data_IF_437106462566
#
_entry.id   IF_437106462566
#
_cell.length_a   1.000
_cell.length_b   1.000
_cell.length_c   1.000
_cell.angle_alpha   90.00
_cell.angle_beta   90.00
_cell.angle_gamma   90.00
#
_symmetry.space_group_name_H-M   'P 1'
#
loop_
_entity.id
_entity.type
_entity.pdbx_description
1 polymer ?
#
# COMPACT_ATOMS: atom_id res chain seq x y z
N UNK A 1 9.19 -16.65 -9.31
CA UNK A 1 7.85 -16.41 -10.07
C UNK A 1 6.33 -15.27 -10.42
N UNK A 2 6.17 -14.85 -11.20
CA UNK A 2 5.40 -14.21 -11.44
C UNK A 2 3.90 -15.35 -11.35
N UNK A 3 2.93 -14.73 -10.86
CA UNK A 3 1.52 -15.37 -10.46
C UNK A 3 0.36 -14.12 -10.55
N UNK A 4 -0.27 -14.21 -11.26
CA UNK A 4 -1.68 -13.43 -11.72
C UNK A 4 -2.73 -14.18 -11.03
N UNK A 5 -3.68 -13.60 -9.94
CA UNK A 5 -4.81 -14.30 -9.43
C UNK A 5 -6.30 -13.13 -9.72
N UNK A 6 -6.70 -14.17 -10.08
CA UNK A 6 -8.06 -13.16 -10.53
C UNK A 6 -9.12 -13.41 -9.55
N UNK A 7 -9.77 -12.07 -8.98
CA UNK A 7 -11.20 -12.86 -7.59
C UNK A 7 -11.91 -12.15 -8.66
N UNK A 8 -13.51 -12.84 -8.42
CA UNK A 8 -14.63 -12.04 -9.20
C UNK A 8 -15.70 -12.63 -8.25
N UNK A 9 -16.09 -11.04 -7.48
CA UNK A 9 -17.09 -10.75 -6.70
C UNK A 9 -18.61 -10.98 -7.18
N UNK A 10 -19.36 -11.24 -6.90
CA UNK A 10 -20.87 -11.18 -7.56
C UNK A 10 -22.24 -11.89 -6.73
N UNK A 11 -23.08 -11.58 -6.74
CA UNK A 11 -24.57 -12.30 -6.41
C UNK A 11 -25.54 -12.44 -7.52
N UNK A 12 -26.49 -12.63 -6.88
CA UNK A 12 -27.57 -12.89 -8.18
C UNK A 12 -27.94 -11.38 -8.90
N UNK A 13 -27.50 -10.28 -8.61
CA UNK A 13 -27.78 -9.39 -9.81
C UNK A 13 -26.52 -8.96 -10.61
N UNK A 14 -25.78 -10.32 -10.50
CA UNK A 14 -24.69 -10.27 -10.99
C UNK A 14 -23.37 -10.10 -10.59
N UNK A 15 -22.23 -9.56 -11.69
CA UNK A 15 -20.76 -9.75 -11.21
C UNK A 15 -20.92 -8.11 -10.66
N UNK A 16 -20.09 -8.04 -9.34
CA UNK A 16 -19.92 -6.75 -8.69
C UNK A 16 -18.22 -5.81 -8.69
N UNK A 17 -17.11 -7.07 -8.60
CA UNK A 17 -15.95 -6.47 -8.31
C UNK A 17 -15.32 -7.59 -9.30
N UNK A 18 -14.46 -7.10 -9.95
CA UNK A 18 -12.99 -8.01 -10.25
C UNK A 18 -11.93 -7.18 -9.51
N UNK A 19 -10.77 -8.19 -9.23
CA UNK A 19 -9.93 -7.73 -8.72
C UNK A 19 -9.12 -9.07 -9.05
N UNK A 20 -7.60 -7.89 -9.23
CA UNK A 20 -6.35 -9.04 -10.00
C UNK A 20 -4.88 -8.20 -8.77
N UNK A 21 -4.30 -9.46 -8.65
CA UNK A 21 -3.48 -9.39 -7.75
C UNK A 21 -2.37 -9.80 -8.47
N UNK A 22 -1.18 -8.99 -8.91
CA UNK A 22 0.68 -9.83 -9.40
C UNK A 22 1.10 -9.97 -8.39
N UNK A 23 1.44 -11.48 -8.07
CA UNK A 23 1.91 -11.51 -7.14
C UNK A 23 3.27 -12.36 -7.34
N UNK A 24 4.70 -11.40 -7.01
CA UNK A 24 5.81 -11.88 -7.00
C UNK A 24 6.80 -13.00 -5.69
N UNK A 25 6.88 -14.06 -6.03
CA UNK A 25 7.70 -15.28 -5.45
C UNK A 25 9.25 -14.67 -5.85
N UNK A 26 9.78 -14.19 -4.95
CA UNK A 26 11.18 -14.28 -4.89
C UNK A 26 11.85 -15.96 -4.07
N UNK A 27 13.17 -15.57 -4.14
CA UNK A 27 14.00 -17.00 -2.97
C UNK A 27 14.48 -15.29 -2.38
N UNK A 28 14.59 -15.95 -1.00
CA UNK A 28 15.32 -15.38 -0.11
C UNK A 28 16.52 -14.51 -0.32
N UNK A 29 16.39 -13.00 -0.39
CA UNK A 29 17.39 -12.08 -0.53
C UNK A 29 18.53 -12.79 0.25
N UNK A 30 19.85 -12.88 -0.31
CA UNK A 30 21.43 -13.03 0.14
C UNK A 30 22.02 -11.84 0.66
N UNK A 31 23.06 -12.00 1.36
CA UNK A 31 24.01 -11.05 2.12
C UNK A 31 24.64 -10.51 -0.06
N UNK A 32 24.71 -9.29 0.24
CA UNK A 32 25.40 -8.49 -1.35
C UNK A 32 24.67 -8.91 -2.53
N UNK A 33 23.14 -9.37 -2.23
CA UNK A 33 22.53 -8.81 -3.35
C UNK A 33 21.89 -7.45 -3.47
N UNK A 34 21.75 -6.71 -4.59
CA UNK A 34 21.40 -5.37 -4.86
C UNK A 34 20.37 -5.36 -4.28
N UNK A 35 19.80 -3.98 -3.32
CA UNK A 35 18.68 -3.43 -2.99
C UNK A 35 18.17 -2.74 -4.23
N UNK A 36 16.85 -2.84 -4.33
CA UNK A 36 15.78 -1.85 -5.33
C UNK A 36 16.75 -0.28 -4.87
N UNK A 37 16.87 0.22 -6.03
CA UNK A 37 17.17 1.34 -5.95
C UNK A 37 15.91 2.55 -5.45
N UNK A 38 15.62 3.13 -4.53
CA UNK A 38 15.00 4.19 -3.37
C UNK A 38 14.39 5.17 -4.92
N UNK A 39 13.15 5.21 -5.26
CA UNK A 39 12.36 6.25 -6.10
C UNK A 39 11.85 7.34 -5.34
N UNK A 40 11.95 8.39 -6.20
CA UNK A 40 10.96 9.64 -5.61
C UNK A 40 9.24 9.66 -6.22
N UNK A 41 8.54 9.79 -5.33
CA UNK A 41 7.16 10.02 -5.74
C UNK A 41 7.23 10.99 -7.31
N UNK A 42 6.34 10.30 -8.10
CA UNK A 42 6.25 11.23 -9.39
C UNK A 42 6.11 12.75 -9.51
N UNK A 43 4.79 13.31 -8.47
CA UNK A 43 4.17 14.10 -7.99
C UNK A 43 5.27 14.69 -6.76
N UNK A 44 6.36 14.58 -6.50
CA UNK A 44 6.92 14.66 -5.68
C UNK A 44 6.90 16.40 -4.91
N UNK A 45 6.72 16.81 -3.78
CA UNK A 45 6.29 18.64 -3.91
C UNK A 45 4.99 18.96 -4.30
N UNK A 46 4.01 18.56 -4.75
CA UNK A 46 3.07 18.49 -5.72
C UNK A 46 1.32 17.91 -5.04
N UNK A 47 1.71 17.57 -3.71
CA UNK A 47 0.67 16.86 -2.77
C UNK A 47 -0.94 17.84 -2.85
N UNK A 48 -1.69 17.34 -3.20
CA UNK A 48 -2.89 18.25 -2.88
C UNK A 48 -3.65 18.05 -1.21
N UNK A 49 -3.13 16.92 -1.05
CA UNK A 49 -3.46 16.51 0.08
C UNK A 49 -2.37 15.63 0.60
N UNK A 50 -2.54 15.59 2.78
CA UNK A 50 -1.09 14.52 3.27
C UNK A 50 -1.53 14.39 4.32
N UNK A 51 -1.02 13.10 4.75
CA UNK A 51 -1.55 13.05 6.28
C UNK A 51 -0.36 11.87 6.49
N UNK A 52 0.15 12.00 8.15
CA UNK A 52 1.26 11.40 8.80
C UNK A 52 0.67 10.26 9.11
N UNK A 53 1.10 8.42 9.26
CA UNK A 53 0.66 7.85 9.98
C UNK A 53 1.55 7.35 11.06
N UNK A 54 1.47 6.46 11.88
CA UNK A 54 2.27 6.60 13.19
C UNK A 54 2.32 4.58 12.88
N UNK A 55 2.86 3.97 12.34
CA UNK A 55 2.90 2.37 12.19
C UNK A 55 3.35 1.72 14.04
N UNK A 56 2.30 1.62 14.53
CA UNK A 56 2.79 0.67 15.88
C UNK A 56 2.72 -0.68 15.84
N UNK A 57 2.78 -1.26 16.34
CA UNK A 57 2.31 -2.83 16.64
C UNK A 57 0.77 -3.57 17.25
N UNK A 58 0.44 -2.36 17.34
CA UNK A 58 -1.22 -2.45 17.74
C UNK A 58 -1.97 -2.57 16.40
N UNK A 59 -1.76 -1.22 15.72
CA UNK A 59 -2.21 -0.83 14.24
C UNK A 59 -2.36 -2.36 13.61
N UNK A 60 -0.83 -2.87 13.34
CA UNK A 60 -0.50 -3.82 12.58
C UNK A 60 -1.53 -5.12 13.07
N UNK A 61 -0.98 -5.18 14.55
CA UNK A 61 -1.80 -6.44 14.87
C UNK A 61 -3.42 -6.87 14.31
N UNK A 62 -3.90 -5.32 14.76
CA UNK A 62 -5.33 -5.19 14.27
C UNK A 62 -5.81 -5.09 12.88
N UNK A 63 -4.78 -5.04 11.98
CA UNK A 63 -4.61 -4.97 10.66
C UNK A 63 -4.47 -6.38 9.97
N UNK A 64 -3.67 -7.54 11.13
CA UNK A 64 -3.89 -9.05 10.79
C UNK A 64 -4.88 -9.26 10.83
N UNK A 65 -5.64 -9.46 12.58
CA UNK A 65 -6.93 -10.24 12.66
C UNK A 65 -7.89 -9.80 11.96
N UNK A 66 -8.01 -8.09 11.62
CA UNK A 66 -9.37 -7.92 10.44
C UNK A 66 -9.30 -8.16 9.12
N UNK A 67 -7.97 -8.52 8.61
CA UNK A 67 -7.92 -9.40 6.93
C UNK A 67 -7.65 -10.92 7.17
N UNK A 68 -7.37 -11.76 8.59
CA UNK A 68 -6.81 -12.99 8.66
C UNK A 68 -5.74 -13.27 7.64
N UNK A 69 -4.67 -12.16 8.05
CA UNK A 69 -3.33 -11.85 7.42
C UNK A 69 -2.27 -12.20 8.82
N UNK A 70 -2.35 -13.89 8.64
CA UNK A 70 -1.62 -14.52 9.35
C UNK A 70 0.29 -14.39 9.30
N UNK A 71 0.67 -13.50 8.11
CA UNK A 71 1.92 -13.54 8.37
C UNK A 71 2.94 -13.20 8.82
N UNK A 72 4.00 -13.93 9.79
CA UNK A 72 4.46 -13.40 10.58
C UNK A 72 5.41 -11.71 10.30
N UNK A 73 5.59 -11.51 9.62
CA UNK A 73 7.15 -10.35 9.31
C UNK A 73 5.85 -9.10 9.61
N UNK A 74 4.49 -9.11 9.95
CA UNK A 74 3.96 -8.45 10.43
C UNK A 74 3.62 -7.50 11.88
N UNK A 75 3.72 -9.04 12.82
CA UNK A 75 3.48 -8.52 14.02
C UNK A 75 4.75 -9.34 15.33
N UNK A 76 5.80 -10.70 14.45
CA UNK A 76 6.60 -11.08 15.38
C UNK A 76 7.86 -10.46 15.23
N UNK A 77 8.25 -9.87 15.81
CA UNK A 77 9.45 -8.80 15.45
C UNK A 77 10.48 -9.71 15.80
N UNK A 78 10.86 -10.34 16.44
CA UNK A 78 11.96 -11.31 16.66
C UNK A 78 12.08 -12.25 15.27
N UNK A 79 10.88 -12.78 14.96
CA UNK A 79 10.72 -13.49 13.53
C UNK A 79 11.83 -12.15 11.99
N UNK A 80 11.00 -11.44 12.25
CA UNK A 80 11.28 -10.47 11.16
C UNK A 80 12.81 -9.90 11.25
N UNK A 81 13.43 -9.91 12.15
CA UNK A 81 14.97 -9.05 12.16
C UNK A 81 15.84 -10.18 12.42
N UNK A 82 15.59 -11.25 13.15
CA UNK A 82 16.42 -12.48 13.28
C UNK A 82 15.82 -13.39 12.09
N UNK A 83 15.01 -14.39 11.26
CA UNK A 83 14.92 -14.83 10.67
C UNK A 83 14.59 -14.15 8.90
N UNK A 84 14.03 -12.96 8.62
CA UNK A 84 13.46 -12.05 7.69
C UNK A 84 14.83 -11.24 7.35
N UNK A 85 15.71 -10.63 8.54
CA UNK A 85 16.74 -9.82 8.27
C UNK A 85 15.91 -8.37 8.19
N UNK A 86 14.29 -8.35 8.14
CA UNK A 86 14.13 -6.61 8.06
C UNK A 86 14.38 -5.86 9.19
N UNK A 87 14.86 -4.31 9.42
CA UNK A 87 15.16 -3.56 10.83
C UNK A 87 13.97 -3.98 11.16
N UNK A 88 12.80 -3.66 11.34
CA UNK A 88 11.59 -3.42 12.25
C UNK A 88 10.23 -4.43 11.02
N UNK A 89 8.94 -3.89 11.85
CA UNK A 89 7.91 -4.79 11.45
C UNK A 89 7.57 -4.02 10.14
N UNK A 90 7.12 -5.31 9.13
CA UNK A 90 6.43 -4.61 7.99
C UNK A 90 5.23 -4.32 8.01
N UNK A 91 5.18 -3.04 7.53
CA UNK A 91 3.76 -2.60 7.25
C UNK A 91 3.35 -3.20 5.91
N UNK A 92 1.83 -3.72 6.18
CA UNK A 92 1.12 -4.22 4.98
C UNK A 92 0.68 -3.57 3.73
N UNK A 93 0.98 -4.42 2.99
CA UNK A 93 0.74 -3.62 1.08
C UNK A 93 -0.72 -2.84 1.20
N UNK A 94 -1.59 -4.55 1.74
CA UNK A 94 -3.19 -3.72 1.71
C UNK A 94 -3.57 -2.50 2.53
N UNK A 95 -2.80 -2.63 3.53
CA UNK A 95 -2.75 -1.55 5.09
C UNK A 95 -1.89 -0.07 4.40
N UNK A 96 -1.25 -0.31 3.14
CA UNK A 96 -0.64 0.86 2.82
C UNK A 96 -1.94 1.27 1.59
N UNK A 97 -2.98 0.70 0.64
CA UNK A 97 -3.39 0.61 0.04
C UNK A 97 -5.01 0.93 0.63
N UNK A 98 -5.38 0.50 1.51
CA UNK A 98 -6.57 0.68 2.75
C UNK A 98 -6.40 2.38 3.22
N UNK A 99 -4.94 2.53 3.15
CA UNK A 99 -5.09 4.19 4.05
C UNK A 99 -4.57 5.03 3.10
N UNK A 100 -4.82 4.86 1.71
CA UNK A 100 -4.66 5.38 0.55
C UNK A 100 -6.17 5.92 0.00
N UNK A 101 -6.83 4.59 0.08
CA UNK A 101 -7.94 5.30 0.03
C UNK A 101 -9.05 5.44 1.00
N UNK A 102 -8.76 5.41 2.44
CA UNK A 102 -9.19 6.19 3.19
C UNK A 102 -8.65 8.27 3.33
N UNK A 103 -7.82 8.39 3.24
CA UNK A 103 -7.10 9.97 2.51
C UNK A 103 -8.15 10.25 1.60
N UNK A 104 -8.31 9.48 0.33
CA UNK A 104 -9.69 9.61 -0.66
C UNK A 104 -10.88 9.72 -0.42
N UNK A 105 -10.97 8.92 0.79
CA UNK A 105 -12.43 9.38 1.23
C UNK A 105 -12.78 10.67 1.80
N UNK A 106 -11.82 10.87 2.77
CA UNK A 106 -12.02 11.83 3.64
C UNK A 106 -11.98 13.16 2.83
N UNK A 107 -10.79 13.34 1.69
CA UNK A 107 -10.56 14.33 1.01
C UNK A 107 -11.81 14.60 -0.29
N UNK A 108 -12.40 13.63 -0.55
CA UNK A 108 -13.35 13.49 -1.57
C UNK A 108 -14.60 12.39 -0.48
N UNK A 109 -15.48 12.93 -0.23
CA UNK A 109 -16.49 11.80 0.88
C UNK A 109 -17.70 11.69 -0.30
N UNK A 110 -17.88 12.72 -1.57
CA UNK A 110 -19.00 12.27 -2.41
C UNK A 110 -18.38 11.53 -3.30
N UNK A 111 -16.89 11.14 -3.83
CA UNK A 111 -16.46 10.57 -5.16
C UNK A 111 -16.90 9.23 -4.94
N UNK A 112 -17.31 8.51 -5.85
CA UNK A 112 -17.56 7.24 -6.47
C UNK A 112 -16.08 6.44 -7.10
N UNK A 113 -15.58 5.51 -6.61
CA UNK A 113 -14.72 5.09 -7.21
C UNK A 113 -14.59 4.23 -8.58
N UNK A 114 -14.58 4.02 -9.57
CA UNK A 114 -14.68 3.25 -10.64
C UNK A 114 -13.74 2.40 -10.75
N UNK A 115 -12.35 2.78 -10.58
CA UNK A 115 -11.30 1.30 -10.08
C UNK A 115 -10.23 2.25 -9.78
N UNK A 116 -9.56 0.92 -9.02
CA UNK A 116 -7.91 1.24 -8.15
C UNK A 116 -7.21 0.62 -8.74
N UNK A 117 -5.77 0.82 -8.98
CA UNK A 117 -4.48 0.44 -9.58
C UNK A 117 -3.59 0.74 -8.81
N UNK A 118 -2.75 -0.12 -8.01
CA UNK A 118 -1.95 0.46 -7.12
C UNK A 118 -0.24 -0.60 -7.29
N UNK A 119 0.76 0.25 -6.62
CA UNK A 119 1.66 -0.63 -6.73
C UNK A 119 2.88 -0.83 -5.69
N UNK A 120 3.11 -1.58 -4.72
CA UNK A 120 4.04 -1.88 -3.97
C UNK A 120 5.33 -1.55 -4.34
N UNK A 121 6.33 -0.88 -4.30
CA UNK A 121 7.72 -0.82 -4.42
C UNK A 121 8.73 -1.00 -3.91
N UNK A 122 8.95 -0.86 -2.50
CA UNK A 122 9.70 -0.74 -1.28
C UNK A 122 8.68 -1.31 0.09
N UNK A 123 9.14 -2.08 0.66
CA UNK A 123 8.53 -2.06 2.12
C UNK A 123 8.84 -0.78 3.05
N UNK A 124 7.61 -0.58 3.73
CA UNK A 124 7.39 0.35 5.05
C UNK A 124 7.52 -0.28 5.92
N UNK A 125 8.47 0.26 7.13
CA UNK A 125 8.74 -0.58 8.32
C UNK A 125 8.11 0.58 9.44
N UNK A 126 7.48 -0.16 10.73
CA UNK A 126 7.31 -0.16 11.83
C UNK A 126 7.78 1.30 12.94
N UNK A 127 9.14 1.49 12.09
CA UNK A 127 10.45 2.29 12.98
C UNK A 127 9.93 3.73 13.15
N UNK A 128 9.07 4.13 12.19
CA UNK A 128 9.45 5.40 11.98
C UNK A 128 8.00 6.17 11.51
N UNK A 129 7.32 7.11 11.71
CA UNK A 129 6.54 7.55 10.71
C UNK A 129 6.12 7.51 9.23
N UNK A 130 5.20 7.57 8.49
CA UNK A 130 5.63 7.61 7.17
C UNK A 130 3.99 8.59 7.08
N UNK A 131 4.07 8.50 5.64
CA UNK A 131 3.07 9.67 4.72
C UNK A 131 2.09 9.71 3.97
N UNK A 132 1.15 9.73 3.95
CA UNK A 132 0.42 9.18 2.34
C UNK A 132 -0.02 10.35 2.39
N UNK A 133 -0.29 10.15 0.63
CA UNK A 133 -0.57 11.82 0.02
C UNK A 133 -1.50 11.08 -1.15
N UNK A 134 -2.10 12.58 -1.83
CA UNK A 134 -2.59 12.71 -3.06
C UNK A 134 -3.03 13.91 -3.65
N UNK A 135 -3.55 14.19 -5.21
CA UNK A 135 -3.38 14.82 -5.92
C UNK A 135 -4.83 14.40 -7.23
N UNK A 136 -5.81 15.40 -7.20
CA UNK A 136 -6.73 15.30 -8.06
C UNK A 136 -6.30 15.86 -9.73
N UNK A 137 -6.62 14.83 -10.21
CA UNK A 137 -6.37 15.53 -11.45
C UNK A 137 -6.89 17.07 -11.76
N UNK A 138 -6.84 17.80 -13.21
CA UNK A 138 -7.56 18.66 -13.27
C UNK A 138 -8.60 18.87 -14.14
N UNK A 139 -8.53 17.57 -14.51
CA UNK A 139 -10.27 17.42 -15.10
C UNK A 139 -11.50 16.48 -13.99
N UNK A 140 -10.85 16.51 -12.53
CA UNK A 140 -11.07 15.44 -11.50
C UNK A 140 -11.94 14.22 -11.87
N UNK A 141 -11.24 14.00 -12.77
CA UNK A 141 -11.71 12.20 -13.17
C UNK A 141 -10.58 11.35 -12.79
N UNK A 142 -8.99 11.61 -12.34
CA UNK A 142 -8.75 10.82 -11.65
C UNK A 142 -7.98 11.55 -10.38
N UNK A 143 -7.72 10.48 -9.46
CA UNK A 143 -6.57 10.77 -8.41
C UNK A 143 -5.55 9.70 -8.18
N UNK A 144 -3.98 10.15 -8.22
CA UNK A 144 -3.08 10.26 -7.88
C UNK A 144 -2.62 9.84 -6.66
N UNK A 145 -2.28 8.59 -5.95
CA UNK A 145 -2.10 8.38 -4.63
C UNK A 145 -1.17 7.90 -3.98
N UNK A 146 -0.25 8.29 -3.36
CA UNK A 146 1.29 7.47 -2.88
C UNK A 146 1.17 7.14 -1.28
N UNK A 147 2.24 6.61 -1.26
CA UNK A 147 3.03 6.35 0.30
C UNK A 147 4.18 7.00 0.56
N UNK A 148 5.26 7.53 1.02
CA UNK A 148 6.41 7.86 1.41
C UNK A 148 6.68 7.32 3.03
N UNK A 149 8.04 6.72 3.03
CA UNK A 149 8.87 6.09 4.32
C UNK A 149 9.45 8.15 4.66
N UNK A 150 9.76 7.73 5.96
CA UNK A 150 10.30 8.63 6.83
C UNK A 150 12.02 9.43 6.00
N UNK A 151 11.96 9.11 5.41
CA UNK A 151 13.32 9.38 4.15
C UNK A 151 13.03 10.38 3.01
N UNK A 152 11.40 10.26 2.92
CA UNK A 152 11.17 10.62 1.36
C UNK A 152 10.85 10.18 0.18
N UNK A 153 10.96 8.69 0.54
CA UNK A 153 11.23 7.70 -1.00
C UNK A 153 9.79 7.38 -1.28
N UNK A 154 9.20 6.66 -2.18
CA UNK A 154 8.37 6.14 -2.55
C UNK A 154 8.30 4.73 -2.29
N UNK A 155 6.99 4.48 -1.11
CA UNK A 155 7.05 3.29 -1.06
C UNK A 155 5.40 2.14 -1.72
N UNK A 156 4.78 2.72 -2.26
CA UNK A 156 3.81 2.42 -3.19
C UNK A 156 3.15 4.03 -4.00
N UNK A 157 2.38 3.36 -4.88
CA UNK A 157 1.59 4.68 -5.43
C UNK A 157 0.36 3.82 -6.43
N UNK A 158 -0.68 4.90 -6.21
CA UNK A 158 -1.72 3.81 -7.07
C UNK A 158 -2.20 5.21 -7.77
N UNK A 159 -3.38 4.78 -8.59
CA UNK A 159 -4.21 5.72 -9.35
C UNK A 159 -5.44 5.31 -8.96
N UNK A 160 -6.70 6.00 -8.93
CA UNK A 160 -7.84 6.10 -8.72
C UNK A 160 -8.50 6.63 -9.88
N UNK A 161 -9.38 5.70 -10.63
CA UNK A 161 -10.29 6.79 -11.62
C UNK A 161 -11.73 6.76 -10.82
N UNK A 162 -12.69 7.98 -10.96
CA UNK A 162 -13.66 8.30 -10.46
C UNK A 162 -15.12 8.06 -11.51
N UNK A 163 -16.11 8.26 -11.11
CA UNK A 163 -17.21 8.01 -11.85
C UNK A 163 -17.23 9.19 -12.39
N UNK A 164 -17.80 9.42 -13.88
CA UNK A 164 -18.65 11.13 -14.18
C UNK A 164 -19.25 11.19 -12.83
#
# INVERSE_FOLDING_TARGET
VFVLVEHRFGNEAGLALTEEHDIVYRAAARPGDPAPTPQKPPLAGQAAWSRAITPDPVLLFRYSALTFNGHRIHYDRSYVTQEEGYPGLVVHGPLLATLLMDLLRRELPQARVASLEFRALRPTFDLHPFTVHGKPSDDGRTVALWAQDHEGWLTMHASVELVP
#
